data_IF_972896812859
#
_entry.id   IF_972896812859
#
_cell.length_a   1.000
_cell.length_b   1.000
_cell.length_c   1.000
_cell.angle_alpha   90.00
_cell.angle_beta   90.00
_cell.angle_gamma   90.00
#
_symmetry.space_group_name_H-M   'P 1'
#
loop_
_entity.id
_entity.type
_entity.pdbx_description
1 polymer ?
#
# COMPACT_ATOMS: atom_id res chain seq x y z
N UNK A 4 -10.38 13.68 -10.61
CA UNK A 4 -9.13 13.98 -11.36
C UNK A 4 -8.52 12.69 -11.96
N UNK A 5 -8.61 11.56 -11.20
CA UNK A 5 -8.23 10.19 -11.63
C UNK A 5 -6.69 9.96 -11.67
N UNK A 6 -5.96 10.86 -12.37
CA UNK A 6 -4.47 10.96 -12.40
C UNK A 6 -3.79 10.00 -13.40
N UNK A 7 -4.43 8.84 -13.73
CA UNK A 7 -3.91 7.82 -14.69
C UNK A 7 -2.68 7.02 -14.11
N UNK A 8 -2.15 7.45 -12.95
CA UNK A 8 -1.02 6.79 -12.22
C UNK A 8 -1.20 5.25 -12.09
N UNK A 9 -2.43 4.86 -11.73
CA UNK A 9 -2.81 3.41 -11.62
C UNK A 9 -2.40 2.59 -12.91
N UNK A 10 -2.52 3.26 -14.07
CA UNK A 10 -2.15 2.66 -15.40
C UNK A 10 -0.64 2.29 -15.43
N UNK A 11 0.18 3.12 -14.78
CA UNK A 11 1.64 2.90 -14.68
C UNK A 11 2.00 1.69 -13.82
N UNK A 12 1.34 1.51 -12.66
CA UNK A 12 1.56 0.32 -11.79
C UNK A 12 1.14 -0.96 -12.52
N UNK A 13 0.03 -0.88 -13.27
CA UNK A 13 -0.47 -1.97 -14.14
C UNK A 13 0.61 -2.36 -15.18
N UNK A 14 1.20 -1.32 -15.78
CA UNK A 14 2.29 -1.45 -16.76
C UNK A 14 3.50 -2.28 -16.24
N UNK A 15 4.13 -1.83 -15.12
CA UNK A 15 5.31 -2.53 -14.55
C UNK A 15 4.97 -3.96 -14.07
N UNK A 16 3.78 -4.10 -13.48
CA UNK A 16 3.17 -5.42 -13.17
C UNK A 16 3.12 -6.34 -14.41
N UNK A 17 2.53 -5.85 -15.51
CA UNK A 17 2.44 -6.57 -16.81
C UNK A 17 3.84 -6.98 -17.32
N UNK A 18 4.82 -6.12 -17.01
CA UNK A 18 6.22 -6.35 -17.37
C UNK A 18 6.76 -7.62 -16.66
N UNK A 19 6.71 -7.61 -15.31
CA UNK A 19 7.23 -8.72 -14.48
C UNK A 19 6.41 -10.02 -14.72
N UNK A 20 5.08 -9.88 -14.81
CA UNK A 20 4.15 -11.00 -15.08
C UNK A 20 4.50 -11.73 -16.40
N UNK A 21 4.61 -10.96 -17.50
CA UNK A 21 5.12 -11.46 -18.78
C UNK A 21 6.49 -12.13 -18.66
N UNK A 22 7.36 -11.60 -17.76
CA UNK A 22 8.72 -12.16 -17.57
C UNK A 22 8.65 -13.53 -16.87
N UNK A 23 7.94 -13.67 -15.73
CA UNK A 23 7.79 -14.94 -14.99
C UNK A 23 7.00 -16.00 -15.78
N UNK A 24 6.02 -15.61 -16.64
CA UNK A 24 5.31 -16.56 -17.52
C UNK A 24 6.21 -17.05 -18.65
N UNK A 25 6.98 -16.11 -19.14
CA UNK A 25 8.07 -16.37 -20.09
C UNK A 25 9.05 -17.40 -19.49
N UNK A 26 9.32 -17.29 -18.17
CA UNK A 26 10.17 -18.24 -17.43
C UNK A 26 9.39 -19.49 -16.97
N UNK A 27 8.05 -19.44 -17.03
CA UNK A 27 7.22 -20.65 -16.88
C UNK A 27 7.44 -21.58 -18.08
N UNK A 28 7.33 -21.01 -19.29
CA UNK A 28 7.69 -21.74 -20.53
C UNK A 28 9.15 -22.22 -20.54
N UNK A 29 10.02 -21.46 -19.86
CA UNK A 29 11.49 -21.77 -19.86
C UNK A 29 11.89 -22.52 -18.59
N UNK A 30 12.40 -23.75 -18.74
CA UNK A 30 12.92 -24.53 -17.61
C UNK A 30 14.38 -24.15 -17.36
N UNK A 31 14.82 -24.34 -16.11
CA UNK A 31 16.23 -24.16 -15.72
C UNK A 31 17.14 -25.23 -16.37
N UNK A 32 16.53 -26.35 -16.82
CA UNK A 32 17.25 -27.46 -17.49
C UNK A 32 17.48 -27.13 -18.98
N UNK A 33 16.42 -26.65 -19.65
CA UNK A 33 16.46 -26.42 -21.12
C UNK A 33 17.04 -25.04 -21.45
N UNK A 34 16.99 -24.12 -20.48
CA UNK A 34 17.45 -22.74 -20.63
C UNK A 34 18.29 -22.34 -19.42
N UNK A 35 19.41 -23.04 -19.19
CA UNK A 35 20.36 -22.74 -18.08
C UNK A 35 21.28 -21.56 -18.51
N UNK A 36 20.62 -20.48 -18.94
CA UNK A 36 21.19 -19.34 -19.64
C UNK A 36 20.08 -18.28 -19.75
N UNK A 37 19.19 -18.44 -20.76
CA UNK A 37 18.04 -17.54 -20.97
C UNK A 37 17.17 -17.39 -19.70
N UNK A 38 16.86 -18.53 -19.04
CA UNK A 38 16.07 -18.56 -17.78
C UNK A 38 16.85 -17.80 -16.68
N UNK A 39 18.19 -18.00 -16.67
CA UNK A 39 19.10 -17.42 -15.68
C UNK A 39 19.19 -15.88 -15.78
N UNK A 40 19.26 -15.35 -17.01
CA UNK A 40 19.32 -13.91 -17.28
C UNK A 40 18.01 -13.25 -16.96
N UNK A 41 16.92 -13.87 -17.40
CA UNK A 41 15.56 -13.46 -17.01
C UNK A 41 15.35 -13.40 -15.47
N UNK A 42 15.97 -14.35 -14.73
CA UNK A 42 16.09 -14.29 -13.24
C UNK A 42 16.86 -13.01 -12.77
N UNK A 43 17.86 -12.63 -13.56
CA UNK A 43 18.67 -11.40 -13.30
C UNK A 43 17.85 -10.11 -13.58
N UNK A 44 17.25 -10.06 -14.79
CA UNK A 44 16.31 -8.99 -15.24
C UNK A 44 15.19 -8.79 -14.20
N UNK A 45 14.68 -9.94 -13.73
CA UNK A 45 13.69 -9.98 -12.65
C UNK A 45 14.30 -9.37 -11.38
N UNK A 46 15.44 -9.95 -10.93
CA UNK A 46 16.17 -9.56 -9.69
C UNK A 46 16.37 -8.03 -9.57
N UNK A 47 16.71 -7.37 -10.68
CA UNK A 47 16.95 -5.92 -10.79
C UNK A 47 15.64 -5.15 -10.86
N UNK A 48 14.70 -5.65 -11.70
CA UNK A 48 13.32 -5.10 -11.72
C UNK A 48 12.76 -4.96 -10.31
N UNK A 49 12.87 -6.06 -9.54
CA UNK A 49 12.48 -6.11 -8.13
C UNK A 49 13.25 -5.05 -7.32
N UNK A 50 14.56 -5.29 -7.04
CA UNK A 50 15.54 -4.34 -6.43
C UNK A 50 15.21 -2.84 -6.69
N UNK A 51 14.91 -2.49 -7.95
CA UNK A 51 14.44 -1.16 -8.41
C UNK A 51 13.08 -0.79 -7.78
N UNK A 52 12.05 -1.55 -8.20
CA UNK A 52 10.64 -1.31 -7.78
C UNK A 52 10.45 -1.53 -6.25
N UNK A 53 11.49 -1.97 -5.52
CA UNK A 53 11.46 -2.26 -4.09
C UNK A 53 12.26 -1.18 -3.34
N UNK A 54 13.28 -0.65 -4.04
CA UNK A 54 14.02 0.59 -3.67
C UNK A 54 13.01 1.77 -3.68
N UNK A 55 12.24 1.79 -4.77
CA UNK A 55 11.10 2.67 -4.95
C UNK A 55 10.05 2.40 -3.86
N UNK A 56 9.59 1.13 -3.72
CA UNK A 56 8.59 0.76 -2.71
C UNK A 56 9.17 0.66 -1.28
N UNK A 57 10.49 0.94 -1.06
CA UNK A 57 11.01 1.13 0.32
C UNK A 57 10.87 2.62 0.65
N UNK A 58 11.27 3.53 -0.27
CA UNK A 58 10.71 4.92 -0.26
C UNK A 58 9.18 4.94 -0.05
N UNK A 59 8.48 3.94 -0.64
CA UNK A 59 7.00 3.90 -0.56
C UNK A 59 6.56 2.80 0.45
N UNK A 60 7.41 2.59 1.49
CA UNK A 60 7.10 1.73 2.67
C UNK A 60 7.42 2.52 3.94
N UNK A 61 8.67 3.04 4.00
CA UNK A 61 9.12 4.02 5.00
C UNK A 61 8.17 5.24 4.98
N UNK A 62 7.82 5.64 3.76
CA UNK A 62 6.74 6.59 3.47
C UNK A 62 5.68 5.80 2.69
N UNK A 63 4.93 4.92 3.40
CA UNK A 63 3.99 3.92 2.79
C UNK A 63 3.17 4.55 1.65
N UNK A 64 2.57 5.68 1.97
CA UNK A 64 1.99 6.61 1.01
C UNK A 64 2.10 8.00 1.64
N UNK A 65 1.70 9.05 0.91
CA UNK A 65 1.68 10.42 1.46
C UNK A 65 0.73 10.48 2.67
N UNK A 66 -0.59 10.38 2.39
CA UNK A 66 -1.68 10.36 3.35
C UNK A 66 -1.45 9.35 4.46
N UNK A 67 -1.10 8.11 4.09
CA UNK A 67 -0.93 7.03 5.06
C UNK A 67 0.15 7.39 6.10
N UNK A 68 1.36 7.67 5.59
CA UNK A 68 2.52 8.02 6.44
C UNK A 68 2.17 9.18 7.43
N UNK A 69 1.41 10.24 6.99
CA UNK A 69 0.97 11.33 7.88
C UNK A 69 -0.11 10.86 8.86
N UNK A 70 -1.06 9.98 8.41
CA UNK A 70 -2.01 9.30 9.31
C UNK A 70 -1.30 8.53 10.43
N UNK A 71 -0.06 8.04 10.20
CA UNK A 71 0.65 7.24 11.20
C UNK A 71 1.29 8.17 12.24
N UNK A 72 1.82 9.32 11.76
CA UNK A 72 2.44 10.34 12.64
C UNK A 72 1.43 11.45 13.08
N UNK A 73 0.10 11.20 12.92
CA UNK A 73 -0.97 12.15 13.35
C UNK A 73 -0.87 12.47 14.87
N UNK A 74 -1.29 13.71 15.31
CA UNK A 74 -1.38 14.04 16.75
C UNK A 74 -2.58 13.36 17.45
N UNK A 75 -3.82 13.76 17.12
CA UNK A 75 -5.03 13.34 17.85
C UNK A 75 -5.68 12.21 17.04
N UNK A 76 -5.83 10.96 17.58
CA UNK A 76 -6.30 9.81 16.77
C UNK A 76 -6.86 8.68 17.68
N UNK A 77 -7.48 7.67 17.02
CA UNK A 77 -8.02 6.45 17.69
C UNK A 77 -8.62 5.46 16.67
N UNK A 78 -9.25 4.40 17.18
CA UNK A 78 -10.14 3.52 16.41
C UNK A 78 -11.50 3.65 17.09
N UNK A 79 -12.58 3.96 16.35
CA UNK A 79 -13.80 4.59 16.83
C UNK A 79 -14.73 3.51 17.44
N UNK A 80 -15.21 3.72 18.67
CA UNK A 80 -16.22 2.85 19.32
C UNK A 80 -17.58 2.91 18.58
N UNK A 81 -18.35 1.78 18.64
CA UNK A 81 -19.75 1.68 18.11
C UNK A 81 -20.67 2.86 18.57
N UNK A 82 -20.28 3.45 19.70
CA UNK A 82 -20.94 4.63 20.28
C UNK A 82 -20.77 5.86 19.38
N UNK A 83 -19.54 6.13 18.93
CA UNK A 83 -19.25 7.26 18.02
C UNK A 83 -19.43 6.80 16.53
N UNK A 84 -19.66 5.47 16.37
CA UNK A 84 -19.98 4.88 15.06
C UNK A 84 -21.44 5.15 14.73
N UNK A 85 -22.33 5.08 15.75
CA UNK A 85 -23.76 5.42 15.59
C UNK A 85 -23.91 6.93 15.38
N UNK A 86 -22.99 7.69 15.99
CA UNK A 86 -22.98 9.15 15.93
C UNK A 86 -21.94 9.66 14.93
N UNK A 87 -21.75 8.93 13.79
CA UNK A 87 -20.73 9.30 12.75
C UNK A 87 -20.94 10.71 12.20
N UNK A 88 -22.21 11.11 12.15
CA UNK A 88 -22.58 12.37 11.54
C UNK A 88 -22.25 13.54 12.44
N UNK A 89 -22.37 13.35 13.78
CA UNK A 89 -22.07 14.38 14.79
C UNK A 89 -20.57 14.17 15.22
N UNK A 90 -20.07 12.97 14.85
CA UNK A 90 -18.71 12.57 15.24
C UNK A 90 -17.76 13.36 14.36
N UNK A 91 -18.02 13.37 13.04
CA UNK A 91 -17.02 13.74 12.03
C UNK A 91 -16.99 15.27 11.87
N UNK A 92 -18.13 15.92 12.21
CA UNK A 92 -18.35 17.35 11.96
C UNK A 92 -17.74 18.20 13.09
N UNK A 93 -17.86 17.71 14.34
CA UNK A 93 -17.31 18.37 15.53
C UNK A 93 -15.77 18.46 15.46
N UNK A 94 -15.15 17.30 15.13
CA UNK A 94 -13.68 17.21 14.85
C UNK A 94 -13.24 18.22 13.73
N UNK A 95 -14.25 18.70 12.94
CA UNK A 95 -14.08 19.68 11.86
C UNK A 95 -13.41 18.93 10.68
N UNK A 96 -14.08 17.82 10.31
CA UNK A 96 -13.56 16.92 9.29
C UNK A 96 -12.52 15.98 9.85
N UNK A 97 -12.96 14.88 10.46
CA UNK A 97 -12.11 13.75 10.89
C UNK A 97 -11.71 12.90 9.66
N UNK A 98 -10.75 11.98 9.81
CA UNK A 98 -10.29 11.05 8.77
C UNK A 98 -10.57 9.64 9.33
N UNK A 99 -11.33 8.82 8.60
CA UNK A 99 -11.85 7.52 9.10
C UNK A 99 -11.57 6.43 8.06
N UNK A 100 -10.95 5.30 8.46
CA UNK A 100 -10.51 4.22 7.55
C UNK A 100 -11.09 2.88 8.05
N UNK A 101 -11.79 2.14 7.18
CA UNK A 101 -12.54 0.93 7.55
C UNK A 101 -11.59 -0.31 7.54
N UNK A 102 -11.75 -1.31 8.47
CA UNK A 102 -10.83 -2.48 8.58
C UNK A 102 -10.93 -3.47 7.38
N UNK A 103 -12.17 -3.79 6.95
CA UNK A 103 -12.40 -4.84 5.94
C UNK A 103 -12.09 -4.35 4.52
N UNK A 104 -11.96 -3.03 4.34
CA UNK A 104 -11.45 -2.45 3.08
C UNK A 104 -9.95 -2.77 2.95
N UNK A 105 -9.46 -2.88 1.70
CA UNK A 105 -8.07 -3.23 1.39
C UNK A 105 -7.05 -2.34 2.13
N UNK A 106 -7.35 -1.01 2.19
CA UNK A 106 -6.42 -0.02 2.81
C UNK A 106 -6.31 -0.35 4.33
N UNK A 107 -7.48 -0.64 4.95
CA UNK A 107 -7.52 -1.15 6.32
C UNK A 107 -6.95 -2.53 6.53
N UNK A 108 -6.92 -3.40 5.49
CA UNK A 108 -6.40 -4.76 5.65
C UNK A 108 -4.87 -4.70 5.59
N UNK A 109 -4.35 -3.73 4.81
CA UNK A 109 -2.94 -3.65 4.46
C UNK A 109 -2.20 -2.91 5.58
N UNK A 110 -2.81 -1.81 6.08
CA UNK A 110 -2.16 -0.99 7.15
C UNK A 110 -2.27 -1.76 8.50
N UNK A 111 -3.08 -2.85 8.49
CA UNK A 111 -3.16 -3.81 9.60
C UNK A 111 -4.43 -3.69 10.44
N UNK A 112 -5.26 -2.69 10.15
CA UNK A 112 -6.43 -2.29 10.95
C UNK A 112 -7.49 -3.42 11.02
N UNK A 113 -7.79 -3.89 12.23
CA UNK A 113 -8.86 -4.88 12.52
C UNK A 113 -10.13 -4.19 13.06
N UNK A 114 -10.06 -2.87 13.16
CA UNK A 114 -11.16 -2.04 13.69
C UNK A 114 -11.28 -0.75 12.87
N UNK A 115 -12.51 -0.16 12.83
CA UNK A 115 -12.72 1.14 12.20
C UNK A 115 -11.89 2.19 12.92
N UNK A 116 -11.04 2.83 12.14
CA UNK A 116 -10.02 3.75 12.65
C UNK A 116 -10.40 5.21 12.34
N UNK A 117 -10.00 6.15 13.20
CA UNK A 117 -9.98 7.57 12.84
C UNK A 117 -8.65 8.25 13.16
N UNK A 118 -8.49 9.49 12.64
CA UNK A 118 -7.24 10.26 12.71
C UNK A 118 -7.62 11.74 12.49
N UNK A 119 -7.01 12.67 13.24
CA UNK A 119 -7.07 14.08 12.82
C UNK A 119 -5.91 14.93 13.43
N UNK A 120 -5.87 16.19 12.96
CA UNK A 120 -5.04 17.26 13.51
C UNK A 120 -5.79 18.01 14.62
N UNK A 121 -7.06 17.64 14.83
CA UNK A 121 -7.97 18.32 15.77
C UNK A 121 -8.51 17.30 16.78
N UNK A 122 -8.82 17.79 17.99
CA UNK A 122 -9.26 16.95 19.13
C UNK A 122 -10.64 16.30 18.89
N UNK A 123 -10.82 15.10 19.49
CA UNK A 123 -12.10 14.35 19.46
C UNK A 123 -12.08 13.21 20.51
#
# INVERSE_FOLDING_TARGET
QGHMKEVEKNEIKRLSDRLDAIRHQQADLSLVEAADKYAELEKEKATLEAEIARLREVHSQKLSKEAQKLMKMPFQRAITKKEQADMGKLKKSVRGLVVVHPMTALGREMGLEEMTGFSKTTF
#
